data_IF_182664738176
#
_entry.id   IF_182664738176
#
_cell.length_a   1.000
_cell.length_b   1.000
_cell.length_c   1.000
_cell.angle_alpha   90.00
_cell.angle_beta   90.00
_cell.angle_gamma   90.00
#
_symmetry.space_group_name_H-M   'P 1'
#
loop_
_entity.id
_entity.type
_entity.pdbx_description
1 polymer ?
#
# COMPACT_ATOMS: atom_id res chain seq x y z
N UNK A 1 25.00 -14.16 1.55
CA UNK A 1 22.97 -14.26 3.02
C UNK A 1 21.95 -14.39 2.43
N UNK A 2 20.98 -14.84 2.63
CA UNK A 2 19.73 -14.47 2.22
C UNK A 2 19.05 -14.14 3.47
N UNK A 3 18.20 -12.95 3.14
CA UNK A 3 17.23 -11.91 3.89
C UNK A 3 15.70 -11.57 3.18
N UNK A 4 14.63 -12.40 4.00
CA UNK A 4 13.46 -11.56 3.99
C UNK A 4 13.53 -10.46 4.63
N UNK A 5 12.83 -9.75 4.21
CA UNK A 5 12.20 -8.29 5.00
C UNK A 5 10.71 -8.04 4.36
N UNK A 6 9.81 -8.37 5.33
CA UNK A 6 8.42 -7.89 5.43
C UNK A 6 8.31 -6.25 5.39
N UNK A 7 7.49 -6.01 4.51
CA UNK A 7 7.39 -4.33 4.70
C UNK A 7 6.29 -4.15 5.02
N UNK A 8 5.55 -5.43 5.32
CA UNK A 8 4.32 -4.97 6.58
C UNK A 8 3.15 -3.83 6.54
N UNK A 9 2.18 -4.19 5.52
CA UNK A 9 0.71 -3.36 5.27
C UNK A 9 1.57 -2.09 4.17
N UNK A 10 2.68 -2.53 3.11
CA UNK A 10 2.85 -1.36 2.04
C UNK A 10 1.89 -0.30 1.53
N UNK A 11 0.72 -0.55 1.03
CA UNK A 11 -0.13 0.08 0.85
C UNK A 11 -0.76 1.09 1.62
N UNK A 12 -0.83 0.92 3.28
CA UNK A 12 -1.16 1.65 3.85
C UNK A 12 -0.06 3.03 4.31
N UNK A 13 1.03 2.92 3.72
CA UNK A 13 1.92 3.55 4.16
C UNK A 13 2.31 4.71 2.83
N UNK A 14 1.32 4.40 2.31
CA UNK A 14 1.16 5.69 1.00
C UNK A 14 0.37 6.24 1.00
N UNK A 15 0.39 7.41 0.92
CA UNK A 15 -1.04 8.83 0.86
C UNK A 15 -1.79 8.00 -0.48
N UNK A 16 -3.01 8.58 -0.51
CA UNK A 16 -3.93 8.75 -1.80
C UNK A 16 -4.27 10.34 -2.15
N UNK A 17 -4.44 10.21 -3.07
CA UNK A 17 -4.43 11.58 -3.71
C UNK A 17 -6.12 12.17 -2.78
N UNK A 18 -5.55 13.27 -2.51
CA UNK A 18 -7.35 13.97 -1.49
C UNK A 18 -8.34 13.71 -2.88
N UNK A 19 -8.15 14.06 -4.01
CA UNK A 19 -9.10 14.05 -5.00
C UNK A 19 -10.20 13.16 -5.34
N UNK A 20 -9.08 11.94 -5.14
CA UNK A 20 -9.68 10.66 -5.15
C UNK A 20 -10.31 9.70 -4.19
N UNK A 21 -10.24 10.09 -2.70
CA UNK A 21 -10.68 9.89 -1.64
C UNK A 21 -12.54 9.61 -1.65
N UNK A 22 -13.25 10.49 -2.44
CA UNK A 22 -14.15 10.06 -2.52
C UNK A 22 -14.81 9.29 -3.10
N UNK A 23 -14.36 8.61 -3.99
CA UNK A 23 -14.24 7.75 -4.86
C UNK A 23 -14.41 5.98 -3.96
N UNK A 24 -13.19 6.01 -3.26
CA UNK A 24 -12.93 5.07 -2.35
C UNK A 24 -13.83 4.98 -0.93
N UNK A 25 -14.96 5.67 -1.18
CA UNK A 25 -15.87 5.89 0.56
C UNK A 25 -16.54 4.21 -0.05
N UNK A 26 -17.07 3.79 1.52
CA UNK A 26 -17.39 2.66 1.81
C UNK A 26 -18.41 2.82 2.90
N UNK A 27 -19.45 2.25 3.21
CA UNK A 27 -20.37 2.01 4.43
C UNK A 27 -20.04 1.18 5.14
N UNK A 28 -20.10 1.64 6.32
CA UNK A 28 -19.83 0.13 7.64
C UNK A 28 -21.16 -0.16 8.00
N UNK A 29 -21.93 -1.31 7.64
CA UNK A 29 -23.30 -1.47 8.83
C UNK A 29 -23.58 -1.43 10.25
N UNK A 30 -24.47 -1.14 10.53
CA UNK A 30 -24.60 -0.87 12.07
C UNK A 30 -25.24 -3.11 12.69
N UNK A 31 -25.04 -3.25 13.73
CA UNK A 31 -25.43 -4.42 14.32
C UNK A 31 -27.34 -4.40 14.14
N UNK A 32 -28.01 -5.40 13.15
CA UNK A 32 -29.52 -5.05 13.29
C UNK A 32 -29.90 -3.67 12.55
N UNK A 33 -28.95 -3.12 11.42
CA UNK A 33 -29.84 -1.58 11.13
C UNK A 33 -29.78 -0.81 12.28
N UNK A 34 -29.73 -0.87 13.42
CA UNK A 34 -30.09 0.20 14.77
C UNK A 34 -29.52 1.45 14.67
N UNK A 35 -28.53 1.72 14.10
CA UNK A 35 -27.81 3.25 13.64
C UNK A 35 -28.11 3.56 11.93
N UNK A 36 -27.83 4.18 11.46
CA UNK A 36 -27.59 4.53 10.17
C UNK A 36 -26.18 4.08 9.48
N UNK A 37 -26.21 3.60 8.58
CA UNK A 37 -24.49 3.13 8.05
C UNK A 37 -23.61 4.57 8.16
N UNK A 38 -22.46 4.18 8.83
CA UNK A 38 -21.33 4.90 8.93
C UNK A 38 -20.82 4.97 7.71
N UNK A 39 -20.30 6.33 6.72
CA UNK A 39 -19.44 6.50 5.62
C UNK A 39 -18.39 6.94 5.86
N UNK A 40 -16.87 5.90 5.50
CA UNK A 40 -15.49 6.08 5.14
C UNK A 40 -15.17 6.22 4.17
N UNK A 41 -14.17 6.87 3.84
CA UNK A 41 -13.05 6.96 2.95
C UNK A 41 -11.86 6.51 2.95
N UNK A 42 -11.03 6.17 2.05
CA UNK A 42 -9.89 5.17 2.46
C UNK A 42 -8.51 7.15 2.34
N UNK A 43 -8.00 7.33 2.83
CA UNK A 43 -6.91 8.28 3.24
C UNK A 43 -5.05 7.74 2.14
N UNK A 44 -5.26 6.50 1.92
CA UNK A 44 -3.77 5.52 1.70
C UNK A 44 -4.92 4.95 0.90
N UNK A 45 -3.62 4.32 -0.07
CA UNK A 45 -3.77 2.95 -0.90
C UNK A 45 -4.90 2.09 -0.12
N UNK A 46 -6.19 1.54 -0.83
CA UNK A 46 -6.90 0.54 -0.43
C UNK A 46 -6.38 -0.50 -1.03
N UNK A 47 -6.74 -1.41 0.17
CA UNK A 47 -5.97 -3.09 -0.55
C UNK A 47 -7.49 -3.38 -1.33
N UNK A 48 -6.81 -4.62 -2.62
CA UNK A 48 -7.90 -4.90 -3.10
C UNK A 48 -7.93 -3.56 -4.79
N UNK A 49 -7.56 -2.56 -4.60
CA UNK A 49 -7.46 -1.30 -5.52
C UNK A 49 -6.81 -1.92 -6.90
N UNK A 50 -6.92 -2.56 -8.00
CA UNK A 50 -6.06 -3.17 -9.05
C UNK A 50 -4.96 -2.07 -9.35
N UNK A 51 -4.77 -1.42 -9.26
CA UNK A 51 -3.43 -0.16 -9.18
C UNK A 51 -2.51 -0.16 -7.93
N UNK A 52 -3.15 -0.43 -6.66
CA UNK A 52 -2.62 -0.10 -5.92
C UNK A 52 -1.39 -1.68 -5.67
N UNK A 53 -0.84 -2.48 -6.29
CA UNK A 53 0.56 -3.29 -6.39
C UNK A 53 1.22 -2.31 -7.38
N UNK A 54 0.90 -1.74 -8.28
CA UNK A 54 1.97 -0.79 -9.44
C UNK A 54 2.35 0.29 -8.54
N UNK A 55 1.39 1.32 -7.85
CA UNK A 55 2.04 2.03 -7.06
C UNK A 55 2.76 1.65 -6.07
N UNK A 56 2.78 0.56 -5.30
CA UNK A 56 3.52 0.28 -3.70
C UNK A 56 5.36 -0.02 -4.99
N UNK A 57 4.66 -1.06 -5.68
CA UNK A 57 6.32 -1.10 -6.62
C UNK A 57 7.15 0.34 -6.99
N UNK A 58 6.54 1.45 -7.70
CA UNK A 58 6.95 2.16 -8.07
C UNK A 58 7.42 2.93 -6.29
N UNK A 59 6.93 2.73 -5.46
CA UNK A 59 6.94 3.84 -4.52
C UNK A 59 8.38 3.42 -4.04
N UNK A 60 8.40 1.94 -3.53
CA UNK A 60 9.16 1.05 -3.13
C UNK A 60 10.83 0.99 -3.58
N UNK A 61 10.45 0.67 -5.12
CA UNK A 61 11.72 0.94 -6.05
C UNK A 61 12.44 2.33 -6.23
N UNK A 62 11.58 3.57 -5.99
CA UNK A 62 12.05 5.12 -5.28
C UNK A 62 12.93 4.77 -4.51
N UNK A 63 12.15 4.60 -2.68
CA UNK A 63 12.86 4.28 -1.36
C UNK A 63 13.90 3.17 -1.26
N UNK A 64 14.33 2.37 -2.21
CA UNK A 64 15.25 1.75 -2.67
C UNK A 64 16.63 2.03 -3.53
N UNK A 65 16.23 2.99 -4.32
CA UNK A 65 17.23 3.52 -5.68
C UNK A 65 18.42 3.98 -5.06
N UNK A 66 18.61 4.80 -3.40
CA UNK A 66 20.01 4.64 -3.04
C UNK A 66 20.72 3.75 -2.32
N UNK A 67 19.70 2.54 -1.92
CA UNK A 67 20.63 1.37 -1.59
C UNK A 67 21.21 0.41 -2.65
N UNK A 68 20.12 0.13 -4.08
CA UNK A 68 21.11 -0.12 -5.03
C UNK A 68 22.34 0.28 -5.58
N UNK A 69 22.63 1.43 -5.34
CA UNK A 69 23.35 2.36 -5.98
C UNK A 69 24.59 2.04 -4.84
N UNK A 70 24.37 1.77 -3.38
CA UNK A 70 25.36 1.47 -2.71
C UNK A 70 25.46 0.08 -2.98
N UNK A 71 24.59 -0.58 -3.24
CA UNK A 71 25.37 -2.31 -3.29
C UNK A 71 24.56 -3.11 -4.19
N UNK A 72 25.93 -2.32 -5.35
CA UNK A 72 25.57 -3.12 -6.82
C UNK A 72 25.58 -4.01 -7.10
N UNK A 73 26.58 -5.21 -6.24
CA UNK A 73 26.79 -6.50 -6.24
C UNK A 73 25.61 -7.67 -5.66
N UNK A 74 24.30 -6.44 -4.91
CA UNK A 74 23.27 -7.28 -4.66
C UNK A 74 21.96 -7.20 -5.28
N UNK A 75 21.24 -8.24 -5.27
CA UNK A 75 20.20 -8.55 -5.96
C UNK A 75 18.88 -8.26 -5.01
N UNK A 76 18.35 -7.43 -5.74
CA UNK A 76 17.02 -6.87 -4.16
C UNK A 76 15.90 -6.92 -5.17
N UNK A 77 15.14 -7.86 -4.62
CA UNK A 77 13.69 -8.49 -5.70
C UNK A 77 12.52 -7.82 -4.65
N UNK A 78 11.44 -6.82 -5.17
CA UNK A 78 10.34 -6.61 -4.69
C UNK A 78 8.85 -7.67 -5.20
N UNK A 79 8.73 -7.91 -4.33
CA UNK A 79 6.88 -8.79 -4.33
C UNK A 79 6.01 -8.51 -3.70
N UNK A 80 5.52 -7.85 -4.00
CA UNK A 80 4.38 -7.07 -3.06
C UNK A 80 4.31 -6.17 -1.91
N UNK A 81 4.39 -7.11 -0.57
CA UNK A 81 5.09 -6.63 0.63
C UNK A 81 6.23 -7.07 1.34
N UNK A 82 6.67 -8.24 0.31
CA UNK A 82 8.23 -8.58 0.83
C UNK A 82 9.54 -8.11 0.00
N UNK A 83 10.53 -7.89 0.32
CA UNK A 83 11.56 -8.00 -0.32
C UNK A 83 12.79 -8.80 0.52
N UNK A 84 13.53 -9.62 -0.86
CA UNK A 84 14.51 -10.24 -1.14
C UNK A 84 16.11 -9.98 -1.21
#
# INVERSE_FOLDING_TARGET
>A
PLVIIDLKDCFFNIPLHPDDAPRFAFSVPSTNLQEPLQRYHWLVLPQGMKNSPTICQHFVARALSPVREQFTQSVILHYMDDLL
#
